data_IF_194974762113
#
_entry.id   IF_194974762113
#
_cell.length_a   1.000
_cell.length_b   1.000
_cell.length_c   1.000
_cell.angle_alpha   90.00
_cell.angle_beta   90.00
_cell.angle_gamma   90.00
#
_symmetry.space_group_name_H-M   'P 1'
#
loop_
_entity.id
_entity.type
_entity.pdbx_description
1 polymer ?
#
# COMPACT_ATOMS: atom_id res chain seq x y z
N UNK A 1 -28.38 -21.04 -14.45
CA UNK A 1 -26.85 -21.23 -14.29
C UNK A 1 -26.69 -22.10 -13.20
N UNK A 2 -27.27 -22.02 -12.22
CA UNK A 2 -27.63 -23.30 -10.78
C UNK A 2 -26.83 -24.75 -11.66
N UNK A 3 -27.58 -25.78 -12.50
CA UNK A 3 -27.14 -26.44 -12.61
C UNK A 3 -25.74 -26.87 -13.03
N UNK A 4 -24.90 -25.86 -13.53
CA UNK A 4 -23.25 -25.85 -14.24
C UNK A 4 -22.84 -26.63 -13.12
N UNK A 5 -22.38 -25.61 -12.05
CA UNK A 5 -21.71 -25.66 -10.86
C UNK A 5 -21.95 -26.28 -9.73
N UNK A 6 -23.37 -27.33 -9.89
CA UNK A 6 -23.82 -28.24 -9.14
C UNK A 6 -22.84 -29.73 -9.84
N UNK A 7 -22.90 -29.74 -11.08
CA UNK A 7 -22.65 -30.56 -12.09
C UNK A 7 -20.87 -30.24 -11.71
N UNK A 8 -20.49 -29.17 -11.90
CA UNK A 8 -18.65 -29.26 -11.47
C UNK A 8 -18.06 -29.26 -9.89
N UNK A 9 -19.19 -29.41 -9.15
CA UNK A 9 -19.19 -29.70 -7.37
C UNK A 9 -18.90 -31.09 -7.66
N UNK A 10 -20.56 -31.92 -8.16
CA UNK A 10 -20.50 -33.22 -8.03
C UNK A 10 -19.15 -33.52 -8.68
N UNK A 11 -18.49 -33.32 -10.00
CA UNK A 11 -17.78 -33.86 -10.82
C UNK A 11 -16.44 -34.50 -9.82
N UNK A 12 -15.85 -32.70 -9.41
CA UNK A 12 -14.70 -32.82 -8.14
C UNK A 12 -15.09 -33.26 -7.12
N UNK A 13 -15.81 -33.27 -6.21
CA UNK A 13 -16.52 -34.76 -5.29
C UNK A 13 -16.09 -36.02 -5.65
N UNK A 14 -16.60 -36.62 -6.63
CA UNK A 14 -16.37 -37.51 -7.54
C UNK A 14 -15.14 -37.77 -7.27
N UNK A 15 -14.30 -37.29 -8.03
CA UNK A 15 -12.54 -37.26 -8.40
C UNK A 15 -12.18 -37.63 -6.98
N UNK A 16 -12.22 -36.40 -5.93
CA UNK A 16 -11.39 -36.53 -4.59
C UNK A 16 -12.05 -37.89 -4.05
N UNK A 17 -12.62 -38.43 -3.68
CA UNK A 17 -13.38 -39.43 -3.52
C UNK A 17 -12.28 -40.97 -4.16
N UNK A 18 -12.47 -40.76 -5.57
CA UNK A 18 -12.01 -41.99 -6.49
C UNK A 18 -10.33 -41.94 -6.20
N UNK A 19 -9.63 -40.43 -5.79
CA UNK A 19 -8.60 -40.44 -5.70
C UNK A 19 -7.82 -41.03 -4.21
N UNK A 20 -8.92 -41.30 -3.80
CA UNK A 20 -8.68 -41.56 -2.53
C UNK A 20 -8.22 -40.56 -1.34
N UNK A 21 -8.47 -38.64 -1.64
CA UNK A 21 -7.77 -38.12 -1.05
C UNK A 21 -8.96 -37.12 0.51
N UNK A 22 -10.01 -38.10 -0.14
CA UNK A 22 -11.26 -37.86 0.79
C UNK A 22 -11.78 -39.34 1.62
N UNK A 23 -12.19 -39.55 2.23
CA UNK A 23 -12.82 -41.23 3.02
C UNK A 23 -14.27 -41.37 3.12
N UNK A 24 -15.05 -40.06 2.72
CA UNK A 24 -16.30 -40.23 2.78
C UNK A 24 -16.75 -39.09 1.59
N UNK A 25 -17.74 -39.43 1.13
CA UNK A 25 -18.70 -38.62 -0.14
C UNK A 25 -18.85 -36.85 0.38
N UNK A 26 -19.01 -37.05 1.98
CA UNK A 26 -19.93 -35.50 2.23
C UNK A 26 -18.24 -34.76 2.69
N UNK A 27 -17.60 -35.21 3.08
CA UNK A 27 -16.10 -34.74 3.47
C UNK A 27 -15.44 -34.17 1.69
N UNK A 28 -15.38 -35.09 0.55
CA UNK A 28 -14.82 -34.89 -0.92
C UNK A 28 -16.37 -33.84 -0.81
N UNK A 29 -17.66 -33.69 -1.04
CA UNK A 29 -18.30 -32.31 -1.44
C UNK A 29 -17.92 -31.38 -0.85
N UNK A 30 -17.60 -31.14 0.39
CA UNK A 30 -17.00 -30.18 1.22
C UNK A 30 -16.20 -29.53 0.99
N UNK A 31 -15.25 -30.09 0.61
CA UNK A 31 -13.33 -30.21 0.21
C UNK A 31 -13.83 -29.48 -1.37
N UNK A 32 -14.72 -30.27 -2.45
CA UNK A 32 -15.00 -29.62 -3.33
C UNK A 32 -15.46 -28.34 -3.12
N UNK A 33 -15.95 -27.88 -2.80
CA UNK A 33 -16.82 -26.77 -2.40
C UNK A 33 -15.91 -25.68 -2.14
N UNK A 34 -15.11 -25.97 -1.26
CA UNK A 34 -13.79 -24.81 -0.53
C UNK A 34 -13.27 -24.63 -2.11
N UNK A 35 -12.68 -25.54 -2.66
CA UNK A 35 -11.37 -25.49 -4.15
C UNK A 35 -12.27 -24.73 -4.78
N UNK A 36 -13.47 -24.65 -5.41
CA UNK A 36 -14.39 -24.39 -6.34
C UNK A 36 -14.84 -22.28 -5.63
N UNK A 37 -14.57 -21.99 -4.66
CA UNK A 37 -14.49 -20.96 -3.68
C UNK A 37 -13.09 -20.58 -3.69
N UNK A 38 -11.99 -20.99 -3.56
CA UNK A 38 -10.92 -20.39 -3.71
C UNK A 38 -10.26 -19.62 -4.97
N UNK A 39 -10.74 -19.99 -6.07
CA UNK A 39 -10.12 -18.85 -6.92
C UNK A 39 -10.56 -17.50 -7.01
N UNK A 40 -11.74 -17.44 -6.38
CA UNK A 40 -12.96 -16.18 -6.02
C UNK A 40 -12.15 -15.41 -5.11
N UNK A 41 -11.61 -16.26 -3.75
CA UNK A 41 -10.84 -15.81 -2.90
C UNK A 41 -9.90 -15.58 -3.13
N UNK A 42 -9.07 -15.82 -3.87
CA UNK A 42 -7.12 -15.46 -4.89
C UNK A 42 -7.33 -14.19 -5.48
N UNK A 43 -8.74 -13.87 -6.24
CA UNK A 43 -9.00 -13.04 -7.24
C UNK A 43 -8.91 -11.62 -6.07
N UNK A 44 -9.87 -11.74 -4.97
CA UNK A 44 -10.16 -10.72 -4.24
C UNK A 44 -8.55 -10.09 -3.54
N UNK A 45 -8.03 -11.54 -2.78
CA UNK A 45 -6.70 -11.31 -2.20
C UNK A 45 -5.81 -9.99 -3.44
N UNK A 46 -5.83 -10.95 -4.14
CA UNK A 46 -5.12 -9.97 -5.53
C UNK A 46 -5.60 -8.68 -5.81
N UNK A 47 -6.97 -8.19 -5.98
CA UNK A 47 -7.24 -7.25 -6.07
C UNK A 47 -6.98 -6.25 -4.95
N UNK A 48 -7.15 -6.71 -3.92
CA UNK A 48 -7.53 -6.07 -2.26
C UNK A 48 -5.44 -5.75 -2.55
N UNK A 49 -4.18 -6.85 -2.70
CA UNK A 49 -2.64 -6.40 -2.51
C UNK A 49 -2.38 -5.12 -3.81
N UNK A 50 -3.19 -5.54 -4.80
CA UNK A 50 -3.03 -4.31 -5.64
C UNK A 50 -3.11 -3.20 -5.98
N UNK A 51 -4.84 -2.85 -4.63
CA UNK A 51 -4.94 -1.42 -4.63
C UNK A 51 -4.11 -1.28 -3.49
N UNK A 52 -3.25 -1.99 -2.85
CA UNK A 52 -2.12 -1.68 -1.22
C UNK A 52 -1.24 -1.03 -1.80
N UNK A 53 -0.60 -1.90 -3.34
CA UNK A 53 0.55 -1.58 -3.73
C UNK A 53 0.31 -0.24 -4.52
N UNK A 54 -1.15 0.40 -4.74
CA UNK A 54 -1.27 1.95 -5.30
C UNK A 54 -1.19 2.74 -4.38
N UNK A 55 -1.39 2.37 -3.50
CA UNK A 55 -1.55 3.27 -2.04
C UNK A 55 -0.17 3.29 -1.29
N UNK A 56 0.46 2.31 -1.61
CA UNK A 56 2.02 2.41 -1.05
C UNK A 56 2.61 3.68 -2.10
N UNK A 57 2.50 3.17 -3.44
CA UNK A 57 3.59 4.55 -3.73
C UNK A 57 2.45 5.54 -4.13
N UNK A 58 1.18 5.98 -3.70
CA UNK A 58 0.87 6.75 -3.56
C UNK A 58 1.49 8.01 -2.12
N UNK A 59 1.63 6.92 -0.59
CA UNK A 59 2.32 7.61 0.09
C UNK A 59 3.84 7.66 0.41
N UNK A 60 4.14 7.37 -0.67
CA UNK A 60 5.75 7.27 -0.99
C UNK A 60 6.05 9.05 -1.68
N UNK A 61 5.13 8.94 -3.26
CA UNK A 61 5.08 9.86 -3.70
C UNK A 61 4.83 11.32 -2.60
N UNK A 62 4.07 11.12 -1.53
CA UNK A 62 3.48 12.36 -0.79
C UNK A 62 4.86 12.45 0.18
N UNK A 63 5.62 11.39 0.75
CA UNK A 63 6.75 11.73 1.25
C UNK A 63 7.69 12.20 0.74
N UNK A 64 8.12 11.64 -0.61
CA UNK A 64 9.21 12.44 -1.24
C UNK A 64 8.67 14.19 -1.44
N UNK A 65 7.26 14.41 -1.44
CA UNK A 65 7.37 15.85 -2.07
C UNK A 65 7.44 16.30 -0.34
N UNK A 66 7.29 16.06 0.55
CA UNK A 66 7.23 16.73 1.93
C UNK A 66 9.15 16.64 2.42
N UNK A 67 9.36 15.67 2.09
CA UNK A 67 10.84 16.02 2.20
C UNK A 67 11.28 16.86 1.38
N UNK A 68 11.00 17.13 -0.26
CA UNK A 68 11.49 18.23 -0.54
C UNK A 68 11.02 19.78 -0.37
N UNK A 69 9.94 19.90 0.23
CA UNK A 69 9.07 20.62 0.95
C UNK A 69 10.01 21.31 2.35
N UNK A 70 10.46 20.04 2.66
CA UNK A 70 11.40 20.31 4.24
C UNK A 70 12.81 20.73 3.85
N UNK A 71 13.29 20.89 3.49
CA UNK A 71 14.52 20.86 2.90
C UNK A 71 14.69 22.64 2.05
N UNK A 72 13.67 22.85 1.40
CA UNK A 72 13.38 24.00 1.00
C UNK A 72 13.06 24.90 1.60
N UNK A 73 12.30 24.31 3.08
CA UNK A 73 12.21 25.37 3.96
C UNK A 73 13.28 25.82 5.30
N UNK A 74 14.17 24.47 4.88
CA UNK A 74 15.44 24.65 5.68
C UNK A 74 16.51 25.75 5.25
N UNK A 75 16.69 25.74 3.76
CA UNK A 75 17.35 26.67 2.98
C UNK A 75 16.68 28.05 3.29
N UNK A 76 15.72 28.20 3.36
CA UNK A 76 15.06 29.71 3.45
C UNK A 76 15.32 30.29 4.93
N UNK A 77 15.14 29.33 6.17
CA UNK A 77 15.36 29.23 7.44
C UNK A 77 16.73 30.14 7.49
N UNK A 78 17.45 29.35 6.64
CA UNK A 78 19.08 29.53 6.88
C UNK A 78 19.39 30.57 6.20
N UNK A 79 18.99 31.05 4.79
CA UNK A 79 19.25 32.51 4.69
C UNK A 79 18.65 33.72 5.24
N UNK A 80 17.00 33.34 5.84
CA UNK A 80 17.22 34.41 6.95
C UNK A 80 17.58 34.48 7.76
N UNK A 81 18.39 33.64 8.22
CA UNK A 81 19.36 33.68 9.72
C UNK A 81 20.26 34.81 8.81
N UNK A 82 21.02 34.23 7.82
CA UNK A 82 21.90 35.19 7.27
C UNK A 82 22.06 36.48 6.82
N UNK A 83 20.59 36.65 6.68
CA UNK A 83 20.12 37.96 6.13
C UNK A 83 19.88 39.33 7.30
N UNK A 84 19.51 38.20 8.33
CA UNK A 84 19.44 38.75 9.47
C UNK A 84 20.96 39.33 10.40
N UNK A 85 21.87 38.50 10.69
CA UNK A 85 22.80 38.87 10.54
C UNK A 85 23.28 40.11 10.19
N UNK A 86 23.54 39.94 8.57
CA UNK A 86 24.38 40.69 8.00
C UNK A 86 23.87 42.30 8.41
N UNK A 87 22.31 42.06 8.71
CA UNK A 87 21.52 43.70 9.07
C UNK A 87 21.77 43.99 10.20
N UNK A 88 22.06 42.89 11.20
CA UNK A 88 22.44 43.59 12.76
C UNK A 88 23.73 44.25 12.73
N UNK A 89 24.51 43.40 11.87
CA UNK A 89 25.91 44.19 11.68
C UNK A 89 26.30 45.61 10.98
N UNK A 90 24.99 45.89 10.17
CA UNK A 90 24.82 46.99 9.32
C UNK A 90 24.42 48.30 10.03
N UNK A 91 23.22 47.68 11.32
CA UNK A 91 22.68 48.51 12.28
C UNK A 91 24.15 49.40 13.27
N UNK A 92 24.87 47.77 13.76
CA UNK A 92 25.75 48.05 14.87
C UNK A 92 26.94 49.54 14.04
N UNK A 93 27.34 49.09 12.83
CA UNK A 93 27.98 50.35 12.31
C UNK A 93 27.51 51.51 11.46
N UNK A 94 26.25 51.98 11.60
CA UNK A 94 25.34 52.85 11.56
C UNK A 94 25.25 53.64 13.24
N UNK A 95 25.31 52.60 14.13
CA UNK A 95 24.96 53.72 15.63
C UNK A 95 26.29 53.81 16.08
N UNK A 96 27.40 53.45 15.21
CA UNK A 96 28.51 53.90 16.36
C UNK A 96 28.77 55.56 16.06
N UNK A 97 29.19 56.25 16.73
CA UNK A 97 29.15 58.01 16.51
C UNK A 97 30.20 58.04 15.60
N UNK A 98 30.44 58.90 14.85
CA UNK A 98 31.38 59.47 13.88
C UNK A 98 32.12 60.44 15.21
N UNK A 99 33.52 60.14 15.00
CA UNK A 99 34.34 61.10 15.78
C UNK A 99 34.43 62.46 15.10
#
# INVERSE_FOLDING_TARGET
>A
MLSSDIQKLNALAKNLKDKGICHTTDEAFHKAQELLGMPQVLEQVKSKEAKREQEIESIKRKINVLEQQLQQKQTEIQQLHQDKEDLEQQQQTLEKPVE
#
